data_IF_106692869596
#
_entry.id   IF_106692869596
#
_cell.length_a   1.000
_cell.length_b   1.000
_cell.length_c   1.000
_cell.angle_alpha   90.00
_cell.angle_beta   90.00
_cell.angle_gamma   90.00
#
_symmetry.space_group_name_H-M   'P 1'
#
loop_
_entity.id
_entity.type
_entity.pdbx_description
1 polymer ?
#
# COMPACT_ATOMS: atom_id res chain seq x y z
N UNK A 1 23.50 -12.66 16.21
CA UNK A 1 21.95 -13.85 16.52
C UNK A 1 21.02 -14.11 15.41
N UNK A 2 21.02 -13.16 14.64
CA UNK A 2 20.26 -13.41 13.20
C UNK A 2 20.85 -14.68 12.02
N UNK A 3 22.12 -14.83 11.69
CA UNK A 3 22.15 -15.95 11.02
C UNK A 3 22.52 -17.39 11.85
N UNK A 4 22.59 -17.06 13.20
CA UNK A 4 22.13 -18.54 13.68
C UNK A 4 20.51 -19.10 13.80
N UNK A 5 19.61 -17.82 13.69
CA UNK A 5 18.33 -18.35 13.46
C UNK A 5 18.02 -18.74 12.25
N UNK A 6 18.75 -18.29 10.83
CA UNK A 6 18.64 -18.49 9.78
C UNK A 6 19.33 -19.99 9.35
N UNK A 7 20.36 -20.57 9.95
CA UNK A 7 20.52 -21.55 10.04
C UNK A 7 19.87 -22.86 10.87
N UNK A 8 19.09 -22.19 11.60
CA UNK A 8 18.49 -23.42 12.89
C UNK A 8 16.82 -23.22 11.74
N UNK A 9 16.16 -23.12 11.17
CA UNK A 9 15.23 -23.02 10.38
C UNK A 9 15.66 -24.12 8.87
N UNK A 10 16.93 -24.63 9.16
CA UNK A 10 17.64 -25.62 8.09
C UNK A 10 17.82 -26.65 8.56
N UNK A 11 17.97 -26.88 9.92
CA UNK A 11 18.34 -28.42 10.41
C UNK A 11 16.87 -28.68 11.23
N UNK A 12 16.41 -29.76 10.71
CA UNK A 12 15.16 -30.41 11.24
C UNK A 12 14.13 -29.46 11.90
N UNK A 13 13.23 -29.25 10.68
CA UNK A 13 12.29 -28.38 10.87
C UNK A 13 11.34 -28.61 12.05
N UNK A 14 10.78 -29.76 12.40
CA UNK A 14 10.16 -30.17 13.75
C UNK A 14 11.11 -29.38 14.92
N UNK A 15 12.15 -29.57 15.15
CA UNK A 15 12.61 -29.25 16.55
C UNK A 15 12.82 -27.00 15.78
N UNK A 16 12.64 -26.82 14.78
CA UNK A 16 12.54 -25.64 14.96
C UNK A 16 11.20 -24.89 15.01
N UNK A 17 10.30 -25.56 14.92
CA UNK A 17 9.02 -25.24 15.20
C UNK A 17 8.85 -25.66 16.45
N UNK A 18 8.86 -26.60 17.16
CA UNK A 18 9.10 -26.76 19.09
C UNK A 18 10.04 -25.43 19.76
N UNK A 19 10.87 -25.23 18.89
CA UNK A 19 11.49 -23.75 19.29
C UNK A 19 10.51 -22.46 19.57
N UNK A 20 10.35 -22.24 18.43
CA UNK A 20 9.21 -21.11 18.30
C UNK A 20 7.80 -21.35 19.12
N UNK A 21 7.35 -22.25 19.20
CA UNK A 21 6.03 -22.24 20.47
C UNK A 21 6.66 -22.50 21.77
N UNK A 22 7.63 -23.05 21.79
CA UNK A 22 8.47 -22.69 23.31
C UNK A 22 8.87 -21.18 23.74
N UNK A 23 9.27 -20.38 22.82
CA UNK A 23 9.94 -19.14 22.66
C UNK A 23 8.75 -18.21 23.25
N UNK A 24 7.24 -18.24 22.05
CA UNK A 24 6.25 -17.61 22.50
C UNK A 24 5.38 -18.38 23.97
N UNK A 25 5.80 -19.28 24.76
CA UNK A 25 5.59 -19.69 25.70
C UNK A 25 6.18 -19.14 26.72
N UNK A 26 7.32 -18.59 26.24
CA UNK A 26 8.19 -18.04 27.22
C UNK A 26 7.99 -16.38 27.15
N UNK A 27 6.69 -15.99 26.53
CA UNK A 27 6.81 -14.52 26.34
C UNK A 27 7.17 -14.10 25.14
N UNK A 28 8.11 -14.41 24.20
CA UNK A 28 8.34 -13.61 22.93
C UNK A 28 7.72 -13.29 22.07
N UNK A 29 6.70 -12.39 22.54
CA UNK A 29 5.67 -11.60 21.09
C UNK A 29 6.29 -11.58 19.39
N UNK A 30 8.01 -11.51 19.57
CA UNK A 30 8.27 -11.56 17.87
C UNK A 30 7.99 -13.82 17.58
N UNK A 31 8.01 -14.35 18.53
CA UNK A 31 7.85 -15.54 18.17
C UNK A 31 6.28 -16.20 17.75
N UNK A 32 5.65 -15.24 18.44
CA UNK A 32 4.06 -15.55 18.61
C UNK A 32 3.52 -14.65 17.15
N UNK A 33 4.37 -13.79 16.77
CA UNK A 33 3.85 -12.94 15.79
C UNK A 33 4.64 -14.15 14.25
N UNK A 34 5.81 -14.19 14.18
CA UNK A 34 5.80 -15.23 13.00
C UNK A 34 5.53 -16.35 13.16
N UNK A 35 5.04 -17.20 14.22
CA UNK A 35 3.99 -18.45 14.40
C UNK A 35 3.24 -18.07 13.40
N UNK A 36 2.64 -17.13 14.06
CA UNK A 36 1.21 -17.05 13.25
C UNK A 36 1.06 -16.17 11.63
N UNK A 37 1.78 -15.72 11.53
CA UNK A 37 1.89 -15.34 10.36
C UNK A 37 2.56 -16.38 9.38
N UNK A 38 3.30 -17.45 10.08
CA UNK A 38 3.47 -18.69 9.32
C UNK A 38 2.41 -19.57 8.84
N UNK A 39 1.38 -19.40 9.91
CA UNK A 39 0.16 -20.32 9.38
C UNK A 39 -0.81 -19.49 8.69
N UNK A 40 -0.34 -17.91 8.90
CA UNK A 40 -1.53 -17.25 7.83
C UNK A 40 -0.80 -17.79 6.03
N UNK A 41 0.08 -17.37 5.90
CA UNK A 41 0.94 -18.00 4.40
C UNK A 41 0.57 -19.78 4.49
N UNK A 42 0.40 -20.33 5.11
CA UNK A 42 0.30 -21.71 5.16
C UNK A 42 -1.00 -21.96 4.49
N UNK A 43 -2.08 -20.66 5.24
CA UNK A 43 -3.71 -20.93 5.01
C UNK A 43 -3.74 -20.78 3.46
N UNK A 44 -3.15 -20.24 2.56
CA UNK A 44 -3.31 -20.01 1.29
C UNK A 44 -3.08 -21.52 0.51
N UNK A 45 -2.24 -22.73 0.86
CA UNK A 45 -2.42 -23.54 0.36
C UNK A 45 -3.69 -24.72 1.64
N UNK A 46 -3.47 -24.58 2.94
CA UNK A 46 -4.56 -25.42 3.73
C UNK A 46 -5.40 -24.61 4.50
N UNK A 47 -6.46 -24.19 4.34
CA UNK A 47 -7.22 -23.03 4.61
C UNK A 47 -7.83 -23.28 6.00
N UNK A 48 -7.84 -24.66 6.64
CA UNK A 48 -8.32 -25.05 7.81
C UNK A 48 -7.44 -25.00 8.80
N UNK A 49 -6.07 -24.76 8.61
CA UNK A 49 -4.78 -24.49 8.80
C UNK A 49 -4.62 -23.41 10.19
N UNK A 50 -5.55 -22.54 9.99
CA UNK A 50 -5.67 -21.18 11.05
C UNK A 50 -6.79 -21.82 12.40
N UNK A 51 -7.90 -22.90 11.76
CA UNK A 51 -8.27 -23.29 12.51
C UNK A 51 -7.92 -24.59 13.47
N UNK A 52 -6.36 -24.99 13.48
CA UNK A 52 -6.37 -25.95 14.21
C UNK A 52 -5.68 -25.33 15.76
N UNK A 53 -5.91 -26.47 16.40
CA UNK A 53 -5.99 -26.13 17.98
C UNK A 53 -4.87 -25.23 18.53
N UNK A 54 -3.29 -25.86 18.37
CA UNK A 54 -2.36 -25.52 18.31
C UNK A 54 -2.21 -23.97 17.80
N UNK A 55 -2.26 -23.73 16.69
CA UNK A 55 -2.55 -22.09 16.05
C UNK A 55 -3.69 -21.24 17.12
N UNK A 56 -4.91 -21.97 16.75
CA UNK A 56 -5.47 -20.76 17.74
C UNK A 56 -5.34 -20.53 19.19
N UNK A 57 -4.27 -21.62 19.68
CA UNK A 57 -3.39 -21.56 21.10
C UNK A 57 -2.49 -20.15 20.81
N UNK A 58 -1.76 -20.25 19.97
CA UNK A 58 -0.86 -18.55 19.63
C UNK A 58 -1.54 -17.95 19.28
N UNK A 59 -2.47 -17.53 18.78
CA UNK A 59 -3.70 -16.37 18.47
C UNK A 59 -4.00 -15.67 19.40
N UNK A 60 -4.22 -16.85 20.43
CA UNK A 60 -4.94 -15.99 21.79
C UNK A 60 -3.95 -15.21 22.56
N UNK A 61 -2.34 -15.72 22.50
CA UNK A 61 -1.73 -14.60 22.83
C UNK A 61 -1.40 -13.80 21.70
N UNK A 62 -1.38 -13.67 20.51
CA UNK A 62 -1.60 -12.65 19.42
C UNK A 62 -2.34 -11.44 20.30
N UNK A 63 -3.82 -12.14 20.17
CA UNK A 63 -4.80 -11.15 20.61
C UNK A 63 -4.38 -10.52 21.83
N UNK A 64 -3.81 -11.00 22.97
CA UNK A 64 -3.15 -10.55 23.88
C UNK A 64 -2.42 -9.40 23.99
N UNK A 65 -1.43 -9.67 22.89
CA UNK A 65 -0.38 -8.67 22.26
C UNK A 65 -0.80 -7.23 21.92
N UNK A 66 -1.70 -7.54 21.28
CA UNK A 66 -2.72 -6.93 20.04
C UNK A 66 -3.39 -5.94 20.54
N UNK A 67 -4.18 -6.69 21.62
CA UNK A 67 -4.98 -5.93 22.50
C UNK A 67 -4.12 -4.73 23.60
N UNK A 68 -3.04 -5.00 23.92
CA UNK A 68 -1.95 -3.75 24.56
C UNK A 68 -2.23 -2.88 23.62
N UNK A 69 -2.45 -2.47 22.64
CA UNK A 69 -2.75 -1.48 21.70
C UNK A 69 -1.34 -0.78 21.24
N UNK A 70 -0.03 -1.11 22.00
CA UNK A 70 1.06 -1.03 21.81
C UNK A 70 1.61 -1.83 19.98
N UNK A 71 1.46 -2.90 20.01
CA UNK A 71 2.08 -3.81 19.04
C UNK A 71 1.39 -3.61 17.56
N UNK A 72 1.72 -2.50 17.02
CA UNK A 72 1.05 -2.08 15.42
C UNK A 72 1.16 -3.34 15.04
N UNK A 73 2.30 -3.91 14.58
CA UNK A 73 2.67 -5.61 13.63
C UNK A 73 1.23 -6.49 14.14
N UNK A 74 1.64 -6.79 15.60
CA UNK A 74 0.40 -7.52 15.86
C UNK A 74 -1.03 -7.57 15.62
N UNK A 75 -1.51 -5.85 16.06
CA UNK A 75 -2.78 -5.96 15.47
C UNK A 75 -2.81 -6.06 13.96
N UNK A 76 -1.89 -5.52 13.09
CA UNK A 76 -2.13 -5.98 11.70
C UNK A 76 -2.10 -7.37 11.09
N UNK A 77 -1.25 -8.18 11.90
CA UNK A 77 -1.37 -9.93 11.31
C UNK A 77 -2.35 -10.66 12.73
N UNK A 78 -3.34 -9.91 13.58
CA UNK A 78 -4.25 -10.37 13.94
C UNK A 78 -5.56 -9.87 12.72
N UNK A 79 -6.15 -9.17 12.74
CA UNK A 79 -6.33 -8.41 11.60
C UNK A 79 -6.21 -9.27 9.94
N UNK A 80 -5.28 -9.42 9.60
CA UNK A 80 -5.04 -10.43 8.15
C UNK A 80 -5.80 -11.61 8.43
N UNK A 81 -5.42 -12.20 10.09
CA UNK A 81 -5.96 -13.49 10.29
C UNK A 81 -7.89 -13.38 10.40
N UNK A 82 -8.06 -11.95 11.11
CA UNK A 82 -9.77 -12.15 10.96
C UNK A 82 -10.16 -11.87 9.40
N UNK A 83 -9.97 -11.24 8.52
CA UNK A 83 -10.19 -10.93 7.47
C UNK A 83 -10.43 -12.44 6.76
N UNK A 84 -9.25 -12.97 6.54
CA UNK A 84 -9.52 -14.50 6.07
C UNK A 84 -10.12 -15.73 7.08
N UNK A 85 -10.78 -14.93 8.22
CA UNK A 85 -12.01 -15.93 8.95
C UNK A 85 -13.13 -15.53 8.51
N UNK A 86 -13.25 -14.30 7.98
CA UNK A 86 -14.48 -13.47 7.11
C UNK A 86 -15.06 -12.63 8.80
N UNK A 87 -14.04 -11.88 9.17
CA UNK A 87 -14.56 -10.88 9.81
C UNK A 87 -14.06 -9.51 10.04
N UNK A 88 -14.59 -9.22 8.94
CA UNK A 88 -14.07 -8.16 7.96
C UNK A 88 -14.40 -6.87 8.95
N UNK A 89 -15.21 -6.63 9.62
CA UNK A 89 -15.21 -5.07 10.51
C UNK A 89 -14.44 -5.25 12.20
N UNK A 90 -13.98 -6.48 12.54
CA UNK A 90 -13.31 -7.02 12.94
C UNK A 90 -11.71 -6.30 13.06
N UNK A 91 -11.48 -7.12 11.48
CA UNK A 91 -9.85 -6.69 10.98
C UNK A 91 -9.89 -5.01 11.04
N UNK A 92 -10.90 -4.34 10.30
CA UNK A 92 -10.74 -3.01 10.03
C UNK A 92 -10.13 -2.21 11.32
N UNK A 93 -11.26 -2.72 12.25
CA UNK A 93 -11.00 -2.18 13.73
C UNK A 93 -9.40 -2.08 14.45
N UNK A 94 -9.02 -3.31 14.10
CA UNK A 94 -7.55 -3.58 14.51
C UNK A 94 -6.75 -2.72 13.34
N UNK A 95 -6.74 -2.81 11.85
CA UNK A 95 -6.39 -1.72 11.49
C UNK A 95 -6.22 -0.51 11.48
N UNK A 96 -7.33 0.19 12.26
CA UNK A 96 -7.07 1.62 12.41
C UNK A 96 -6.13 1.96 13.34
N UNK A 97 -6.52 0.90 14.68
CA UNK A 97 -5.74 1.46 15.93
C UNK A 97 -4.64 0.91 15.53
N UNK A 98 -4.00 -0.14 14.61
CA UNK A 98 -2.34 -0.26 14.36
C UNK A 98 -1.91 0.97 13.55
N UNK A 99 -2.72 1.61 12.83
CA UNK A 99 -2.48 2.58 12.29
C UNK A 99 -1.57 3.79 13.00
N UNK A 100 -3.04 4.42 13.99
CA UNK A 100 -2.43 5.48 15.29
C UNK A 100 -1.44 4.92 15.77
N UNK A 101 -1.18 3.80 16.51
CA UNK A 101 -0.15 3.24 17.01
C UNK A 101 0.92 3.24 16.56
N UNK A 102 1.11 2.95 14.69
CA UNK A 102 2.42 3.11 13.74
C UNK A 102 2.52 4.37 13.82
N UNK A 103 2.00 5.18 13.29
CA UNK A 103 1.97 6.72 14.00
C UNK A 103 2.76 7.32 14.61
N UNK A 104 1.95 6.90 15.65
CA UNK A 104 2.81 7.38 17.32
C UNK A 104 4.53 6.99 17.58
N UNK A 105 4.65 5.25 17.27
CA UNK A 105 6.15 4.88 16.99
C UNK A 105 7.35 5.33 16.25
N UNK A 106 6.37 5.86 14.80
CA UNK A 106 7.11 6.86 14.16
C UNK A 106 7.72 8.05 14.21
N UNK A 107 6.61 8.79 15.36
CA UNK A 107 7.00 10.29 15.73
C UNK A 107 7.60 10.71 16.88
N UNK A 108 7.70 9.30 17.72
CA UNK A 108 8.26 9.00 18.78
C UNK A 108 9.81 8.82 18.33
N UNK A 109 10.20 8.15 16.99
CA UNK A 109 11.74 7.58 16.02
C UNK A 109 11.76 8.98 15.73
N UNK A 110 11.53 9.93 15.88
CA UNK A 110 11.73 11.22 15.20
C UNK A 110 12.53 12.07 15.90
N UNK A 111 11.48 11.63 16.91
CA UNK A 111 11.84 12.93 18.32
C UNK A 111 13.19 12.36 18.79
N UNK A 112 13.23 11.01 18.96
CA UNK A 112 14.30 10.38 19.41
C UNK A 112 15.92 10.54 18.55
N UNK A 113 15.55 10.24 17.08
CA UNK A 113 16.85 10.87 15.90
C UNK A 113 16.84 12.14 16.15
N UNK A 114 16.17 13.13 16.33
CA UNK A 114 16.35 14.60 16.38
C UNK A 114 17.55 14.86 17.55
N UNK A 115 17.44 14.56 18.35
CA UNK A 115 18.14 14.14 19.90
C UNK A 115 19.60 13.58 19.52
N UNK A 116 19.88 12.91 18.61
CA UNK A 116 21.13 12.50 18.43
C UNK A 116 22.02 12.80 17.38
N UNK A 117 23.12 12.89 17.45
CA UNK A 117 23.94 13.84 16.34
C UNK A 117 23.77 13.37 14.84
N UNK A 118 23.62 13.57 14.02
CA UNK A 118 23.20 13.94 12.61
C UNK A 118 24.36 12.41 12.22
N UNK A 119 25.26 12.69 12.45
CA UNK A 119 26.20 11.50 11.64
C UNK A 119 26.16 10.37 11.73
N UNK A 120 25.38 9.81 13.25
CA UNK A 120 24.83 8.28 13.63
C UNK A 120 23.45 7.89 13.32
N UNK A 121 22.56 8.79 12.80
CA UNK A 121 21.91 9.16 11.84
C UNK A 121 21.78 8.00 10.37
N UNK A 122 22.61 8.84 9.74
CA UNK A 122 22.95 8.35 8.57
C UNK A 122 23.58 6.87 8.64
N UNK A 123 24.18 6.59 9.50
CA UNK A 123 24.60 5.01 9.85
C UNK A 123 23.41 3.92 10.45
N UNK A 124 22.57 4.26 10.68
CA UNK A 124 21.00 3.53 11.30
C UNK A 124 19.95 3.47 10.42
N UNK A 125 20.51 4.64 9.16
CA UNK A 125 19.15 4.71 8.43
C UNK A 125 18.64 3.81 7.24
N UNK A 126 18.84 2.17 7.42
CA UNK A 126 18.29 1.18 7.40
C UNK A 126 17.29 0.65 7.99
N UNK A 127 16.07 1.37 8.35
CA UNK A 127 15.08 1.21 9.17
C UNK A 127 14.92 0.07 8.45
N UNK A 128 14.64 -1.96 8.89
CA UNK A 128 15.19 -2.60 8.22
C UNK A 128 13.51 -3.17 8.10
N UNK A 129 12.98 -3.41 6.25
CA UNK A 129 12.21 -3.39 5.88
C UNK A 129 11.34 -4.72 6.19
N UNK A 130 10.02 -4.18 7.33
CA UNK A 130 9.57 -5.61 7.66
C UNK A 130 9.27 -6.54 6.97
N UNK A 131 10.22 -7.60 6.86
CA UNK A 131 10.32 -8.84 5.83
C UNK A 131 8.92 -9.45 5.55
N UNK A 132 7.81 -9.20 7.00
CA UNK A 132 6.72 -9.43 6.44
C UNK A 132 5.19 -8.71 6.19
N UNK A 133 5.38 -7.50 5.88
CA UNK A 133 4.56 -6.48 5.61
C UNK A 133 3.57 -5.94 6.65
N UNK A 134 4.24 -6.33 8.04
CA UNK A 134 3.35 -6.24 8.91
C UNK A 134 3.37 -4.63 9.75
N UNK A 135 4.29 -3.63 9.10
CA UNK A 135 4.86 -2.38 9.67
C UNK A 135 3.84 -1.36 8.66
N UNK A 136 3.18 -1.56 7.84
CA UNK A 136 2.19 -1.02 6.65
C UNK A 136 0.43 -1.21 7.31
N UNK A 137 -0.29 -0.85 8.36
CA UNK A 137 -1.21 -0.72 8.35
C UNK A 137 -2.30 -0.67 7.21
N UNK A 138 -2.11 0.93 6.93
CA UNK A 138 -3.07 1.50 5.83
C UNK A 138 -3.02 0.58 4.53
N UNK A 139 -2.08 -0.12 4.02
CA UNK A 139 -2.01 -0.68 2.65
C UNK A 139 -3.36 -1.98 2.85
N UNK A 140 -3.88 -2.37 4.03
CA UNK A 140 -4.40 -3.71 4.47
C UNK A 140 -5.69 -2.72 4.59
N UNK A 141 -5.86 -1.42 5.18
CA UNK A 141 -6.90 -0.70 5.81
C UNK A 141 -7.36 -0.42 4.20
N UNK A 142 -6.71 -0.01 3.51
CA UNK A 142 -7.20 0.78 2.07
C UNK A 142 -8.14 -0.80 1.16
N UNK A 143 -7.00 -1.49 1.27
CA UNK A 143 -7.48 -2.65 0.29
C UNK A 143 -9.06 -3.59 0.50
N UNK A 144 -8.89 -3.28 1.90
CA UNK A 144 -9.85 -3.86 2.26
C UNK A 144 -11.47 -2.68 2.22
N UNK A 145 -11.42 -1.99 2.18
CA UNK A 145 -12.18 -0.72 2.03
C UNK A 145 -12.55 -0.32 1.06
N UNK A 146 -11.64 -0.36 -0.35
CA UNK A 146 -11.60 -0.26 -1.43
C UNK A 146 -12.52 -1.39 -2.13
N UNK A 147 -12.13 -2.35 -1.03
CA UNK A 147 -13.11 -3.68 -1.62
C UNK A 147 -14.66 -3.62 -1.59
N UNK A 148 -14.19 -3.46 -0.08
CA UNK A 148 -16.08 -2.85 -0.08
C UNK A 148 -16.46 -1.54 -0.73
N UNK A 149 -15.90 -0.32 -1.12
CA UNK A 149 -16.38 0.30 -2.06
C UNK A 149 -16.58 -0.12 -3.70
N UNK A 150 -16.35 -1.12 -3.73
CA UNK A 150 -16.30 -2.09 -5.18
C UNK A 150 -17.51 -2.62 -5.25
N UNK A 151 -17.64 -3.54 -3.89
CA UNK A 151 -19.04 -3.94 -3.86
C UNK A 151 -20.41 -3.47 -3.32
N UNK A 152 -20.29 -2.07 -2.76
CA UNK A 152 -20.87 -1.04 -2.45
C UNK A 152 -21.76 -0.49 -3.72
N UNK A 153 -20.61 -0.05 -4.86
CA UNK A 153 -21.20 0.63 -6.13
C UNK A 153 -21.93 -0.57 -6.69
N UNK A 154 -21.66 -1.96 -6.96
CA UNK A 154 -22.16 -2.86 -7.55
C UNK A 154 -23.16 -2.82 -6.83
N UNK A 155 -23.75 -3.15 -6.11
CA UNK A 155 -25.14 -2.91 -5.18
C UNK A 155 -26.46 -1.30 -5.42
N UNK A 156 -25.11 -0.86 -6.40
CA UNK A 156 -25.94 1.02 -6.42
C UNK A 156 -26.43 1.52 -5.15
N UNK A 157 -24.97 1.47 -3.89
CA UNK A 157 -25.31 2.23 -2.95
C UNK A 157 -24.13 3.29 -3.04
N UNK A 158 -24.79 4.50 -3.30
CA UNK A 158 -23.48 5.72 -4.27
C UNK A 158 -22.94 5.91 -2.58
N UNK A 159 -24.57 6.84 -1.60
CA UNK A 159 -23.61 7.10 -0.70
C UNK A 159 -22.48 6.69 0.09
N UNK A 160 -22.76 5.40 0.99
CA UNK A 160 -21.83 4.56 2.11
C UNK A 160 -20.66 4.01 0.66
N UNK A 161 -20.81 4.21 -0.50
CA UNK A 161 -19.63 3.78 -1.28
C UNK A 161 -18.57 4.60 -1.13
N UNK A 162 -19.07 5.88 -1.47
CA UNK A 162 -18.50 6.71 -1.31
C UNK A 162 -17.46 7.42 -0.18
N UNK A 163 -18.25 7.26 0.77
CA UNK A 163 -17.65 7.46 2.42
C UNK A 163 -16.20 6.15 2.36
N UNK A 164 -16.72 5.02 1.93
CA UNK A 164 -15.74 3.68 2.28
C UNK A 164 -14.48 4.48 1.09
N UNK A 165 -14.54 5.02 -0.35
CA UNK A 165 -13.88 5.59 -0.69
C UNK A 165 -13.07 6.33 -0.39
N UNK A 166 -13.46 7.22 0.39
CA UNK A 166 -12.96 8.27 1.15
C UNK A 166 -11.70 7.96 2.32
N UNK A 167 -12.57 6.99 3.32
CA UNK A 167 -12.08 6.66 4.07
C UNK A 167 -10.24 5.95 3.19
N UNK A 168 -10.76 4.68 2.17
CA UNK A 168 -9.87 4.09 1.96
C UNK A 168 -8.57 5.33 1.36
N UNK A 169 -8.63 6.65 0.88
CA UNK A 169 -7.53 7.44 0.06
C UNK A 169 -7.44 8.22 1.53
N UNK A 170 -7.80 8.14 2.05
CA UNK A 170 -7.60 9.11 3.85
C UNK A 170 -6.44 8.23 4.24
N UNK A 171 -6.65 6.61 4.34
CA UNK A 171 -5.44 5.82 4.74
C UNK A 171 -4.31 5.53 3.72
N UNK A 172 -4.23 5.76 2.88
CA UNK A 172 -3.48 5.58 1.74
C UNK A 172 -2.65 6.51 1.98
N UNK A 173 -3.44 8.00 2.07
CA UNK A 173 -2.58 9.65 2.35
C UNK A 173 -1.65 9.46 3.52
N UNK A 174 -1.88 8.83 4.85
CA UNK A 174 -1.60 8.49 5.79
C UNK A 174 -0.11 7.60 5.49
N UNK A 175 -0.13 6.97 4.93
CA UNK A 175 1.09 5.73 4.54
C UNK A 175 2.27 6.85 3.18
N UNK A 176 1.58 7.20 2.66
CA UNK A 176 2.11 8.30 1.90
C UNK A 176 3.03 9.06 2.60
N UNK A 177 2.50 9.90 3.91
CA UNK A 177 3.18 10.60 4.59
C UNK A 177 4.41 10.02 5.59
N UNK A 178 4.47 8.95 5.31
CA UNK A 178 5.42 8.20 6.12
C UNK A 178 6.34 7.70 4.96
N UNK A 179 6.43 8.06 3.76
CA UNK A 179 7.16 7.76 2.62
C UNK A 179 7.08 5.95 2.47
N UNK A 180 6.01 5.20 2.85
CA UNK A 180 6.14 4.07 2.59
C UNK A 180 6.01 3.90 1.10
N UNK A 181 7.03 2.89 0.47
CA UNK A 181 6.76 2.63 -1.35
C UNK A 181 5.76 2.03 -1.62
N UNK A 182 4.93 1.08 -0.85
CA UNK A 182 4.03 0.55 -0.93
C UNK A 182 2.57 1.38 -1.27
N UNK A 183 2.28 2.17 -0.57
CA UNK A 183 1.35 3.58 -0.30
C UNK A 183 1.33 3.78 -1.76
N UNK A 184 2.67 4.31 -2.20
CA UNK A 184 2.90 5.35 -2.95
C UNK A 184 2.35 4.46 -4.49
N UNK A 185 2.78 3.49 -4.58
CA UNK A 185 2.22 2.51 -5.40
C UNK A 185 0.65 2.49 -5.46
N UNK A 186 0.07 2.79 -4.45
CA UNK A 186 -1.19 1.82 -4.36
C UNK A 186 -1.95 3.42 -4.33
N UNK A 187 -1.58 4.28 -3.95
CA UNK A 187 -2.41 5.94 -4.03
C UNK A 187 -2.79 6.10 -5.92
N UNK A 188 -1.49 5.70 -6.76
CA UNK A 188 -1.36 5.88 -8.28
C UNK A 188 -2.54 4.72 -9.05
N UNK A 189 -2.25 3.52 -8.05
CA UNK A 189 -3.10 2.49 -8.93
C UNK A 189 -4.49 2.09 -8.54
N UNK A 190 -4.73 2.78 -7.18
CA UNK A 190 -6.55 2.80 -7.05
C UNK A 190 -7.42 4.01 -7.21
N UNK A 191 -6.38 5.01 -6.93
CA UNK A 191 -7.08 6.31 -7.40
C UNK A 191 -6.50 7.07 -8.24
N UNK A 192 -6.60 6.64 -9.24
CA UNK A 192 -6.47 7.26 -10.91
C UNK A 192 -7.82 8.13 -11.19
N UNK A 193 -7.52 9.16 -11.48
CA UNK A 193 -8.56 10.20 -12.38
C UNK A 193 -8.48 9.33 -14.22
N UNK A 194 -9.45 9.34 -14.52
CA UNK A 194 -10.11 8.75 -16.00
C UNK A 194 -10.84 9.70 -16.87
N UNK A 195 -9.78 9.51 -18.30
CA UNK A 195 -10.82 10.13 -18.97
C UNK A 195 -12.10 9.97 -19.22
N UNK A 196 -13.08 10.54 -20.39
CA UNK A 196 -14.34 10.17 -20.71
C UNK A 196 -14.43 8.97 -21.60
N UNK A 197 -13.01 8.20 -22.28
CA UNK A 197 -12.43 7.32 -22.78
C UNK A 197 -12.20 5.99 -21.98
N UNK A 198 -12.40 6.15 -20.81
CA UNK A 198 -11.23 5.08 -19.63
C UNK A 198 -10.25 5.55 -19.53
N UNK A 199 -9.46 6.00 -20.55
CA UNK A 199 -7.78 5.89 -20.39
C UNK A 199 -7.38 6.68 -19.25
N UNK A 200 -6.07 6.30 -18.44
CA UNK A 200 -5.70 6.65 -16.78
C UNK A 200 -5.50 8.54 -17.57
N UNK A 201 -5.73 9.22 -16.99
CA UNK A 201 -5.24 10.64 -17.07
C UNK A 201 -3.50 10.39 -16.02
N UNK A 202 -2.58 10.65 -16.83
CA UNK A 202 -1.24 11.12 -16.12
C UNK A 202 -1.01 12.18 -15.50
N UNK A 203 -0.92 12.63 -14.25
CA UNK A 203 -0.99 13.64 -13.36
C UNK A 203 0.48 13.57 -12.65
N UNK A 204 0.98 15.04 -12.41
CA UNK A 204 2.25 15.46 -11.98
C UNK A 204 1.63 14.62 -10.79
N UNK A 205 1.09 14.59 -9.87
CA UNK A 205 1.00 14.02 -8.43
C UNK A 205 0.84 12.22 -8.65
N UNK A 206 0.62 11.51 -10.09
CA UNK A 206 1.17 10.23 -10.03
C UNK A 206 2.26 9.81 -10.31
N UNK A 207 2.94 11.26 -11.04
CA UNK A 207 4.32 10.91 -11.57
C UNK A 207 5.63 11.37 -10.45
N UNK A 208 5.02 11.84 -9.09
CA UNK A 208 5.43 11.74 -8.16
C UNK A 208 5.85 10.55 -7.24
N UNK A 209 4.35 9.85 -7.12
CA UNK A 209 3.93 9.16 -6.40
C UNK A 209 4.92 7.44 -7.36
N UNK A 210 4.88 7.83 -8.53
CA UNK A 210 5.46 6.50 -8.98
C UNK A 210 6.65 6.00 -9.08
N UNK A 211 7.70 7.55 -9.23
CA UNK A 211 9.21 7.71 -9.26
C UNK A 211 9.05 7.76 -7.70
N UNK A 212 8.58 8.03 -6.63
CA UNK A 212 8.82 7.70 -4.99
C UNK A 212 8.84 6.16 -4.89
N UNK A 213 7.69 5.63 -5.28
CA UNK A 213 7.53 4.27 -5.36
C UNK A 213 8.65 3.56 -6.10
N UNK A 214 8.98 3.54 -7.21
CA UNK A 214 10.32 2.89 -8.01
C UNK A 214 11.64 2.88 -7.39
N UNK A 215 11.92 4.55 -7.25
CA UNK A 215 13.05 5.20 -6.23
C UNK A 215 13.05 4.71 -5.06
N UNK A 216 12.02 3.70 -4.33
CA UNK A 216 12.25 3.33 -3.13
C UNK A 216 12.33 1.54 -3.35
N UNK A 217 12.53 0.59 -4.51
CA UNK A 217 12.98 -0.57 -5.28
C UNK A 217 11.45 -0.89 -5.05
N UNK A 218 10.33 -0.64 -5.52
CA UNK A 218 9.19 -1.50 -6.47
C UNK A 218 8.87 -1.85 -7.60
N UNK A 219 9.51 -3.06 -7.78
CA UNK A 219 9.34 -3.38 -8.88
C UNK A 219 8.65 -2.89 -9.99
N UNK A 220 7.23 -3.35 -9.86
CA UNK A 220 6.10 -2.89 -10.72
C UNK A 220 6.12 -1.26 -10.75
N UNK A 221 6.15 -0.60 -10.02
CA UNK A 221 6.38 0.90 -9.96
C UNK A 221 7.41 1.12 -11.24
N UNK A 222 8.51 0.68 -10.65
CA UNK A 222 9.63 0.78 -11.88
C UNK A 222 8.97 0.67 -13.21
N UNK A 223 8.66 -0.67 -13.69
CA UNK A 223 8.35 -1.35 -15.06
C UNK A 223 7.09 -0.14 -15.07
N UNK A 224 5.98 0.25 -14.60
CA UNK A 224 4.92 1.29 -14.54
C UNK A 224 5.47 2.53 -15.50
N UNK A 225 6.37 2.55 -14.68
CA UNK A 225 7.04 4.04 -15.12
C UNK A 225 7.57 3.95 -16.10
N UNK A 226 8.65 2.89 -17.09
CA UNK A 226 9.13 2.49 -17.51
C UNK A 226 8.15 2.65 -18.83
N UNK A 227 7.02 1.98 -18.80
CA UNK A 227 6.20 2.23 -19.93
C UNK A 227 5.46 3.27 -20.33
N UNK A 228 5.03 4.33 -19.39
CA UNK A 228 4.67 5.44 -19.17
C UNK A 228 6.06 6.13 -19.71
N UNK A 229 7.32 6.18 -19.73
CA UNK A 229 7.86 7.04 -20.65
C UNK A 229 8.37 6.40 -22.23
N UNK A 230 8.41 4.81 -21.84
CA UNK A 230 7.78 4.81 -23.84
C UNK A 230 6.80 5.46 -24.10
N UNK A 231 5.38 5.38 -23.84
CA UNK A 231 4.50 5.87 -24.37
C UNK A 231 4.02 6.93 -24.77
N UNK A 232 4.73 8.04 -23.40
CA UNK A 232 4.21 9.20 -23.47
C UNK A 232 5.60 10.16 -24.58
N UNK A 233 6.76 9.45 -25.41
CA UNK A 233 6.93 10.07 -26.03
C UNK A 233 8.02 11.22 -25.51
N UNK A 234 8.40 11.29 -24.22
CA UNK A 234 9.36 12.12 -23.05
C UNK A 234 10.74 12.11 -24.15
N UNK A 235 10.79 13.51 -24.34
CA UNK A 235 11.96 13.69 -25.48
C UNK A 235 13.33 13.95 -24.82
N UNK A 236 13.20 13.98 -23.57
CA UNK A 236 14.62 14.42 -22.66
C UNK A 236 15.42 13.37 -21.85
N UNK A 237 15.95 12.56 -22.35
CA UNK A 237 17.06 12.00 -21.40
C UNK A 237 18.13 12.69 -21.33
N UNK A 238 18.45 13.60 -21.77
CA UNK A 238 19.91 14.27 -21.24
C UNK A 238 19.44 15.49 -20.48
N UNK A 239 20.00 16.30 -19.99
CA UNK A 239 20.57 17.12 -18.78
C UNK A 239 19.47 18.71 -19.44
N UNK A 240 18.61 19.12 -18.71
CA UNK A 240 18.35 20.57 -18.91
C UNK A 240 17.43 21.08 -20.18
N UNK A 241 16.03 21.71 -20.20
CA UNK A 241 15.14 22.16 -20.89
C UNK A 241 15.46 23.42 -20.71
N UNK A 242 15.26 24.28 -22.18
CA UNK A 242 15.54 25.27 -22.25
C UNK A 242 14.78 26.30 -21.42
N UNK A 243 15.23 27.61 -20.68
CA UNK A 243 14.88 27.89 -19.42
C UNK A 243 13.63 28.75 -19.27
N UNK A 244 12.73 28.95 -20.75
CA UNK A 244 11.70 29.41 -20.95
C UNK A 244 10.37 28.32 -21.39
N UNK A 245 11.07 27.30 -21.13
CA UNK A 245 9.84 26.10 -21.44
C UNK A 245 10.52 24.94 -20.54
N UNK A 246 9.33 24.35 -19.17
CA UNK A 246 9.14 23.40 -18.89
C UNK A 246 8.61 23.04 -19.62
N UNK A 247 8.48 22.07 -20.63
CA UNK A 247 7.48 21.36 -20.77
C UNK A 247 7.00 20.07 -19.74
N UNK A 248 5.70 19.76 -19.13
CA UNK A 248 5.41 19.13 -18.52
C UNK A 248 5.25 17.92 -19.00
N UNK A 249 5.39 16.70 -18.80
CA UNK A 249 5.45 14.90 -18.99
C UNK A 249 3.49 15.11 -19.40
N UNK A 250 2.88 16.10 -19.73
CA UNK A 250 1.48 15.71 -19.80
C UNK A 250 1.17 17.09 -20.77
N UNK A 251 2.17 17.51 -21.41
CA UNK A 251 2.04 18.35 -22.67
C UNK A 251 2.05 17.25 -23.79
N UNK A 252 2.26 16.15 -23.75
CA UNK A 252 2.28 15.59 -24.64
C UNK A 252 1.49 14.04 -24.80
N UNK A 253 0.59 14.02 -23.76
CA UNK A 253 0.25 12.58 -23.62
C UNK A 253 -1.37 12.87 -23.77
N UNK A 254 -2.09 11.79 -23.95
CA UNK A 254 -1.63 10.52 -25.07
C UNK A 254 -0.63 11.10 -26.27
N UNK A 255 0.78 10.15 -26.67
CA UNK A 255 1.36 10.65 -27.74
C UNK A 255 0.37 10.89 -29.01
N UNK A 256 0.42 11.78 -29.83
CA UNK A 256 0.01 12.03 -30.94
C UNK A 256 0.21 10.72 -31.91
N UNK A 257 -0.61 10.00 -31.76
CA UNK A 257 -0.56 8.95 -33.26
C UNK A 257 0.33 9.41 -34.72
N UNK A 258 1.31 8.89 -34.64
CA UNK A 258 2.22 9.87 -36.02
C UNK A 258 1.33 9.98 -37.15
N UNK A 259 0.65 11.48 -37.56
CA UNK A 259 -0.38 11.66 -38.71
C UNK A 259 0.53 12.63 -39.13
N UNK A 260 1.28 12.13 -40.52
CA UNK A 260 1.91 13.11 -41.26
C UNK A 260 2.00 14.32 -40.72
N UNK A 261 2.97 15.30 -40.95
CA UNK A 261 3.31 17.11 -40.92
C UNK A 261 2.15 17.82 -41.01
N UNK A 262 1.97 18.90 -40.39
CA UNK A 262 1.35 20.38 -40.48
C UNK A 262 -0.03 20.56 -39.97
N UNK A 263 -0.49 20.73 -39.03
CA UNK A 263 -0.79 22.67 -39.09
C UNK A 263 -1.14 23.18 -37.30
N UNK A 264 -0.96 24.38 -37.42
CA UNK A 264 -0.97 25.84 -36.65
C UNK A 264 -2.42 25.84 -36.47
N UNK A 265 -2.72 25.82 -34.96
CA UNK A 265 -3.90 26.45 -34.47
C UNK A 265 -4.16 26.70 -33.21
N UNK A 266 -3.85 27.82 -32.16
CA UNK A 266 -4.54 28.23 -30.88
C UNK A 266 -5.83 27.93 -30.30
N UNK A 267 -6.14 27.33 -29.59
CA UNK A 267 -7.80 27.33 -29.01
C UNK A 267 -8.97 27.18 -29.59
N UNK A 268 -10.14 25.84 -29.23
CA UNK A 268 -10.65 26.49 -27.97
C UNK A 268 -11.52 25.71 -26.78
N UNK A 269 -11.02 25.54 -25.62
CA UNK A 269 -11.53 25.67 -24.63
C UNK A 269 -12.99 26.42 -24.45
N UNK A 270 -14.19 25.63 -24.95
CA UNK A 270 -15.69 26.37 -24.33
C UNK A 270 -16.55 25.30 -24.59
N UNK A 271 -16.17 23.89 -24.59
CA UNK A 271 -17.94 23.63 -24.53
C UNK A 271 -17.75 22.46 -23.20
N UNK A 272 -16.90 23.30 -22.21
CA UNK A 272 -17.13 22.48 -20.91
C UNK A 272 -17.82 22.13 -19.66
N UNK A 273 -19.55 23.07 -20.13
CA UNK A 273 -20.30 23.01 -19.28
C UNK A 273 -21.56 22.62 -19.54
N UNK A 274 -21.88 22.18 -20.63
CA UNK A 274 -23.05 21.57 -21.34
C UNK A 274 -23.42 19.68 -20.87
N UNK A 275 -21.60 18.89 -20.87
CA UNK A 275 -21.72 17.46 -20.96
C UNK A 275 -21.50 16.63 -19.42
N UNK A 276 -21.63 17.66 -18.26
CA UNK A 276 -20.90 17.09 -17.06
C UNK A 276 -22.98 16.23 -16.32
N UNK A 277 -23.33 16.84 -16.78
CA UNK A 277 -24.46 16.50 -16.39
C UNK A 277 -24.84 14.66 -17.26
N UNK A 278 -24.85 14.58 -18.54
CA UNK A 278 -25.16 13.25 -18.79
C UNK A 278 -23.95 11.86 -18.51
N UNK A 279 -22.48 12.39 -18.67
CA UNK A 279 -21.61 11.95 -18.42
C UNK A 279 -21.59 11.01 -16.74
N UNK A 280 -22.49 11.68 -15.98
CA UNK A 280 -22.73 10.83 -15.00
C UNK A 280 -24.41 9.61 -14.78
N UNK A 281 -24.85 9.83 -15.70
CA UNK A 281 -25.86 8.86 -16.05
C UNK A 281 -25.42 7.65 -17.02
N UNK A 282 -24.54 7.94 -17.73
CA UNK A 282 -23.93 6.35 -18.88
C UNK A 282 -23.49 5.77 -18.18
N UNK A 283 -22.70 6.08 -17.35
CA UNK A 283 -21.72 5.32 -16.32
C UNK A 283 -22.27 4.18 -15.29
N UNK A 284 -23.49 4.34 -15.29
CA UNK A 284 -24.21 3.53 -14.20
C UNK A 284 -24.78 2.24 -15.75
N UNK A 285 -24.98 2.71 -16.75
CA UNK A 285 -25.44 1.81 -17.91
C UNK A 285 -25.29 0.89 -18.35
N UNK A 286 -23.59 0.60 -18.08
CA UNK A 286 -22.88 -0.21 -18.86
C UNK A 286 -21.80 -0.98 -17.70
N UNK A 287 -22.29 -1.59 -16.59
CA UNK A 287 -21.67 -2.46 -15.49
C UNK A 287 -23.13 -2.78 -15.45
#
# INVERSE_FOLDING_TARGET
>A
LTMLQHRLMMHDGFAGKKLMFSMSAGGDEESTIRTCNHALLGSKTQPRLLRYADINFERRRLREIAGKGEGSRAMVLEGKIARVLGQEDYAIQLWEQAMGAAVAQSEAGAAALRSINDNLVAMMGSRERDAVELSSPWVELTLVRYDRYVRLLERKEIAPALAEYERARKAMEVGCSLDDPESHYHTTHLFKSMNDDGSTIYTSSWLYHMTKAAASGQPIAAHQLTIFYAESGWKYSEDEPPDHLKPTPFDSYPAAEESNASDTGFLPTLRRLSCSLTALLLAVSSL
#
